data_IF_761681734706
#
_entry.id   IF_761681734706
#
_cell.length_a   1.000
_cell.length_b   1.000
_cell.length_c   1.000
_cell.angle_alpha   90.00
_cell.angle_beta   90.00
_cell.angle_gamma   90.00
#
_symmetry.space_group_name_H-M   'P 1'
#
loop_
_entity.id
_entity.type
_entity.pdbx_description
1 polymer ?
#
# COMPACT_ATOMS: atom_id res chain seq x y z
N UNK A 1 -15.21 -46.75 -7.50
CA UNK A 1 -15.40 -45.43 -8.75
C UNK A 1 -14.92 -44.66 -8.75
N UNK A 2 -15.41 -43.54 -7.89
CA UNK A 2 -14.70 -42.25 -8.03
C UNK A 2 -13.45 -41.85 -7.92
N UNK A 3 -12.50 -42.52 -7.15
CA UNK A 3 -10.86 -42.41 -7.13
C UNK A 3 -10.15 -42.92 -8.18
N UNK A 4 -10.66 -43.69 -9.15
CA UNK A 4 -10.11 -44.01 -10.75
C UNK A 4 -9.80 -43.14 -11.57
N UNK A 5 -11.20 -42.18 -11.89
CA UNK A 5 -11.64 -41.12 -12.55
C UNK A 5 -10.77 -39.93 -12.10
N UNK A 6 -10.49 -39.49 -10.68
CA UNK A 6 -10.16 -38.49 -10.45
C UNK A 6 -8.32 -38.68 -10.59
N UNK A 7 -7.63 -39.58 -10.72
CA UNK A 7 -6.71 -39.87 -10.85
C UNK A 7 -6.20 -39.72 -12.39
N UNK A 8 -7.07 -40.18 -12.94
CA UNK A 8 -6.78 -39.45 -14.60
C UNK A 8 -7.21 -38.20 -14.91
N UNK A 9 -7.95 -37.40 -14.19
CA UNK A 9 -8.24 -36.00 -14.55
C UNK A 9 -7.10 -35.34 -14.41
N UNK A 10 -6.63 -35.35 -13.02
CA UNK A 10 -5.48 -34.19 -12.23
C UNK A 10 -3.95 -33.99 -13.87
N UNK A 11 -3.83 -35.13 -14.24
CA UNK A 11 -3.15 -35.10 -15.23
C UNK A 11 -3.31 -34.13 -16.71
N UNK A 12 -4.59 -34.19 -17.18
CA UNK A 12 -5.19 -33.14 -18.01
C UNK A 12 -4.66 -31.80 -17.74
N UNK A 13 -4.93 -31.52 -16.37
CA UNK A 13 -5.19 -30.57 -15.18
C UNK A 13 -3.30 -29.80 -14.92
N UNK A 14 -2.62 -30.76 -15.48
CA UNK A 14 -1.23 -30.17 -15.35
C UNK A 14 -0.74 -29.61 -17.00
N UNK A 15 -1.49 -29.63 -17.95
CA UNK A 15 -1.18 -29.10 -19.56
C UNK A 15 -1.44 -27.52 -19.20
N UNK A 16 -0.73 -26.97 -20.03
CA UNK A 16 0.02 -25.74 -20.00
C UNK A 16 -1.19 -24.46 -19.99
N UNK A 17 -2.39 -25.33 -20.57
CA UNK A 17 -3.51 -24.14 -21.44
C UNK A 17 -4.42 -24.37 -19.92
N UNK A 18 -4.43 -26.09 -19.48
CA UNK A 18 -5.38 -26.07 -18.23
C UNK A 18 -4.95 -24.28 -17.42
N UNK A 19 -3.72 -25.13 -17.08
CA UNK A 19 -3.34 -24.41 -15.93
C UNK A 19 -3.35 -22.78 -16.15
N UNK A 20 -3.36 -22.60 -17.44
CA UNK A 20 -3.70 -20.66 -17.64
C UNK A 20 -5.27 -20.36 -17.47
N UNK A 21 -6.06 -21.14 -17.60
CA UNK A 21 -7.58 -21.16 -17.48
C UNK A 21 -7.52 -21.07 -15.61
N UNK A 22 -6.93 -22.01 -14.72
CA UNK A 22 -7.27 -21.58 -13.39
C UNK A 22 -6.87 -20.79 -13.11
N UNK A 23 -5.68 -20.20 -13.61
CA UNK A 23 -5.16 -18.95 -13.39
C UNK A 23 -6.08 -17.80 -13.51
N UNK A 24 -6.72 -17.48 -15.24
CA UNK A 24 -7.90 -17.20 -15.27
C UNK A 24 -8.93 -16.95 -14.75
N UNK A 25 -9.78 -17.80 -13.89
CA UNK A 25 -10.49 -18.15 -13.29
C UNK A 25 -10.39 -17.38 -12.19
N UNK A 26 -8.86 -17.91 -11.43
CA UNK A 26 -8.61 -16.97 -10.29
C UNK A 26 -8.62 -15.69 -10.49
N UNK A 27 -8.08 -14.90 -11.63
CA UNK A 27 -8.26 -13.74 -11.90
C UNK A 27 -9.32 -13.40 -11.90
N UNK A 28 -10.39 -13.71 -12.34
CA UNK A 28 -11.73 -13.67 -12.34
C UNK A 28 -12.89 -13.54 -11.25
N UNK A 29 -11.86 -13.85 -10.08
CA UNK A 29 -12.42 -13.75 -8.22
C UNK A 29 -13.13 -15.56 -8.16
N UNK A 30 -13.07 -16.04 -9.17
CA UNK A 30 -13.60 -17.50 -8.39
C UNK A 30 -13.17 -18.44 -6.99
N UNK A 31 -13.99 -18.78 -6.31
CA UNK A 31 -13.57 -19.61 -5.01
C UNK A 31 -12.94 -20.39 -5.51
N UNK A 32 -12.54 -21.57 -4.59
CA UNK A 32 -12.10 -23.18 -5.26
C UNK A 32 -13.08 -23.89 -5.70
N UNK A 33 -14.34 -23.47 -4.22
CA UNK A 33 -15.23 -24.31 -4.32
C UNK A 33 -15.91 -24.41 -6.08
N UNK A 34 -16.35 -23.11 -6.42
CA UNK A 34 -16.73 -22.55 -7.62
C UNK A 34 -15.44 -23.45 -8.96
N UNK A 35 -14.28 -23.46 -8.82
CA UNK A 35 -13.37 -24.09 -9.35
C UNK A 35 -13.52 -25.03 -9.49
N UNK A 36 -13.55 -26.07 -8.67
CA UNK A 36 -13.94 -27.46 -8.25
C UNK A 36 -14.93 -27.84 -9.16
N UNK A 37 -16.29 -26.84 -9.14
CA UNK A 37 -17.68 -27.34 -9.40
C UNK A 37 -17.35 -27.64 -10.93
N UNK A 38 -16.58 -26.24 -11.35
CA UNK A 38 -16.56 -26.36 -13.29
C UNK A 38 -15.43 -27.72 -13.44
N UNK A 39 -14.71 -28.03 -13.05
CA UNK A 39 -13.88 -28.95 -13.23
C UNK A 39 -14.69 -30.67 -13.23
N UNK A 40 -15.81 -30.52 -12.00
CA UNK A 40 -16.84 -31.56 -11.80
C UNK A 40 -16.35 -32.39 -10.90
N UNK A 41 -15.00 -32.05 -10.07
CA UNK A 41 -14.76 -32.31 -8.66
C UNK A 41 -15.09 -32.02 -7.95
N UNK A 42 -14.87 -32.65 -6.65
CA UNK A 42 -14.97 -32.19 -4.93
C UNK A 42 -13.96 -31.31 -4.48
N UNK A 43 -14.72 -30.49 -3.68
CA UNK A 43 -13.55 -29.32 -3.39
C UNK A 43 -12.11 -30.21 -2.55
N UNK A 44 -12.52 -31.49 -2.02
CA UNK A 44 -11.27 -31.92 -1.02
C UNK A 44 -10.70 -32.85 -2.17
N UNK A 45 -10.98 -33.33 -3.35
CA UNK A 45 -10.24 -33.49 -4.64
C UNK A 45 -9.20 -32.33 -4.58
N UNK A 46 -9.52 -30.96 -5.46
CA UNK A 46 -9.06 -29.93 -5.78
C UNK A 46 -7.99 -29.36 -4.72
N UNK A 47 -8.02 -29.66 -3.64
CA UNK A 47 -7.61 -29.12 -1.84
C UNK A 47 -6.26 -30.27 -2.35
N UNK A 48 -6.48 -31.91 -2.27
CA UNK A 48 -5.77 -32.74 -2.78
C UNK A 48 -4.35 -32.27 -4.04
N UNK A 49 -5.15 -32.22 -4.83
CA UNK A 49 -4.29 -31.66 -6.35
C UNK A 49 -3.73 -30.64 -5.75
N UNK A 50 -3.81 -29.56 -5.29
CA UNK A 50 -3.08 -28.52 -4.71
C UNK A 50 -1.96 -28.82 -4.14
N UNK A 51 -2.04 -29.65 -3.16
CA UNK A 51 -1.09 -29.88 -2.20
C UNK A 51 -0.17 -31.15 -2.98
N UNK A 52 -0.61 -31.92 -4.01
CA UNK A 52 0.08 -32.85 -4.38
C UNK A 52 0.90 -32.62 -5.97
N UNK A 53 0.37 -31.45 -6.58
CA UNK A 53 1.10 -31.04 -7.50
C UNK A 53 1.11 -29.35 -7.59
N UNK A 54 2.53 -29.31 -6.92
CA UNK A 54 2.66 -27.43 -6.89
C UNK A 54 2.29 -26.67 -8.07
N UNK A 55 2.19 -26.96 -9.82
CA UNK A 55 1.67 -26.36 -10.55
C UNK A 55 0.18 -26.40 -10.29
N UNK A 56 -1.04 -27.26 -10.12
CA UNK A 56 -1.67 -26.73 -9.75
C UNK A 56 -2.33 -25.72 -8.72
N UNK A 57 -1.15 -26.04 -7.34
CA UNK A 57 -1.21 -24.73 -6.28
C UNK A 57 -0.62 -23.31 -6.29
N UNK A 58 -0.03 -23.20 -7.41
CA UNK A 58 0.67 -21.78 -7.84
C UNK A 58 -0.34 -21.14 -8.97
N UNK A 59 -0.85 -22.30 -9.82
CA UNK A 59 -1.76 -21.61 -11.01
C UNK A 59 -3.55 -21.13 -9.98
N UNK A 60 -3.59 -21.56 -8.92
CA UNK A 60 -4.70 -21.61 -8.35
C UNK A 60 -4.40 -20.39 -6.62
N UNK A 61 -3.00 -20.14 -6.79
CA UNK A 61 -2.44 -19.01 -6.14
C UNK A 61 -2.62 -17.79 -6.57
N UNK A 62 -3.81 -16.90 -5.40
CA UNK A 62 -3.60 -15.16 -6.00
C UNK A 62 -2.76 -14.44 -5.63
N UNK A 63 -2.12 -13.32 -6.47
CA UNK A 63 -1.27 -12.33 -5.61
C UNK A 63 -1.76 -11.54 -4.68
N UNK A 64 -1.29 -11.30 -3.30
CA UNK A 64 -2.07 -10.16 -2.65
C UNK A 64 -2.83 -9.02 -3.56
N UNK A 65 -2.06 -8.27 -4.08
CA UNK A 65 -2.71 -7.84 -4.83
C UNK A 65 -3.78 -7.69 -5.88
N UNK A 66 -3.73 -8.59 -6.61
CA UNK A 66 -5.36 -9.04 -7.32
C UNK A 66 -6.41 -9.79 -6.19
N UNK A 67 -6.19 -10.18 -4.96
CA UNK A 67 -6.96 -10.16 -4.19
C UNK A 67 -7.50 -8.94 -2.91
N UNK A 68 -6.56 -8.00 -3.27
CA UNK A 68 -7.21 -6.29 -3.01
C UNK A 68 -8.01 -6.48 -3.70
N UNK A 69 -7.95 -5.99 -5.38
CA UNK A 69 -8.83 -5.75 -6.42
C UNK A 69 -10.22 -6.77 -6.29
N UNK A 70 -10.11 -7.66 -6.51
CA UNK A 70 -11.32 -8.60 -5.99
C UNK A 70 -12.08 -8.03 -4.96
N UNK A 71 -11.47 -8.14 -3.90
CA UNK A 71 -12.15 -7.38 -2.45
C UNK A 71 -11.97 -6.05 -2.93
N UNK A 72 -12.16 -4.88 -3.33
CA UNK A 72 -12.37 -3.61 -3.66
C UNK A 72 -13.53 -3.84 -4.44
N UNK A 73 -13.33 -4.50 -5.40
CA UNK A 73 -14.92 -4.62 -6.46
C UNK A 73 -16.12 -5.54 -5.45
N UNK A 74 -15.66 -6.54 -4.62
CA UNK A 74 -16.82 -7.13 -4.06
C UNK A 74 -17.34 -5.55 -2.74
N UNK A 75 -16.59 -4.83 -2.23
CA UNK A 75 -16.95 -4.01 -1.57
C UNK A 75 -17.86 -2.55 -2.31
N UNK A 76 -17.19 -2.76 -3.54
CA UNK A 76 -18.11 -1.43 -4.01
C UNK A 76 -19.86 -2.50 -4.48
N UNK A 77 -19.67 -3.41 -5.07
CA UNK A 77 -20.45 -3.91 -5.39
C UNK A 77 -22.13 -3.69 -4.30
N UNK A 78 -20.78 -4.06 -3.04
CA UNK A 78 -22.09 -4.29 -1.77
C UNK A 78 -22.55 -3.26 -1.10
N UNK A 79 -21.58 -1.87 -1.35
CA UNK A 79 -21.80 -0.59 -1.15
C UNK A 79 -23.25 0.00 -2.19
N UNK A 80 -22.98 -0.18 -3.37
CA UNK A 80 -23.98 -0.22 -4.33
C UNK A 80 -25.58 -0.74 -4.32
N UNK A 81 -25.22 -1.98 -3.79
CA UNK A 81 -26.34 -2.57 -3.38
C UNK A 81 -27.12 -2.07 -1.53
N UNK A 82 -26.76 -0.56 -1.30
CA UNK A 82 -27.17 -0.53 -0.12
C UNK A 82 -26.94 -1.32 1.27
N UNK A 83 -25.58 -1.79 1.71
CA UNK A 83 -25.21 -2.35 2.54
C UNK A 83 -24.31 -1.04 3.11
N UNK A 84 -25.36 -0.42 4.27
CA UNK A 84 -24.67 0.67 5.06
C UNK A 84 -23.14 0.56 5.39
N UNK A 85 -22.47 -0.44 6.33
CA UNK A 85 -20.83 -1.27 6.55
C UNK A 85 -20.11 -1.11 5.00
N UNK A 86 -20.43 -1.34 4.32
CA UNK A 86 -19.46 -1.18 3.20
C UNK A 86 -19.52 0.44 2.59
N UNK A 87 -20.82 1.02 2.70
CA UNK A 87 -21.03 2.30 2.49
C UNK A 87 -19.63 2.91 3.40
N UNK A 88 -19.80 2.47 4.62
CA UNK A 88 -19.44 3.45 5.15
C UNK A 88 -17.91 2.90 5.38
N UNK A 89 -16.78 1.90 4.64
CA UNK A 89 -16.20 1.42 5.13
C UNK A 89 -15.14 2.37 3.67
N UNK A 90 -16.17 2.24 2.78
CA UNK A 90 -16.22 3.21 1.05
C UNK A 90 -15.76 4.47 1.22
N UNK A 91 -16.30 4.63 1.82
CA UNK A 91 -16.26 6.32 2.37
C UNK A 91 -15.40 6.71 2.59
N UNK A 92 -14.73 6.24 4.19
CA UNK A 92 -13.79 6.48 4.82
C UNK A 92 -12.39 5.87 4.39
N UNK A 93 -12.37 5.18 3.59
CA UNK A 93 -11.12 4.78 2.57
C UNK A 93 -10.76 5.65 1.74
N UNK A 94 -12.12 6.35 0.34
CA UNK A 94 -11.95 7.19 -0.61
C UNK A 94 -11.61 8.78 -0.39
N UNK A 95 -12.40 9.02 0.63
CA UNK A 95 -12.48 10.50 1.19
C UNK A 95 -12.51 10.27 2.84
N UNK A 96 -10.48 10.11 2.68
CA UNK A 96 -10.47 9.94 4.12
C UNK A 96 -10.47 11.44 4.90
N UNK A 97 -10.05 12.26 3.98
CA UNK A 97 -10.29 13.83 4.64
C UNK A 97 -11.75 14.28 5.17
N UNK A 98 -12.38 13.45 4.36
CA UNK A 98 -13.76 14.26 4.86
C UNK A 98 -14.32 13.46 6.19
N UNK A 99 -13.91 12.24 5.59
CA UNK A 99 -14.91 10.95 7.07
C UNK A 99 -14.08 10.24 7.62
N UNK A 100 -12.62 10.50 7.92
CA UNK A 100 -12.31 10.00 8.96
C UNK A 100 -12.38 11.15 10.24
N UNK A 101 -12.38 10.64 11.52
CA UNK A 101 -12.59 10.85 12.41
C UNK A 101 -11.71 11.63 13.45
N UNK A 102 -10.45 12.05 12.12
CA UNK A 102 -9.47 13.27 13.11
C UNK A 102 -10.22 14.54 13.31
N UNK A 103 -10.06 15.02 14.36
CA UNK A 103 -10.03 16.08 14.89
C UNK A 103 -9.37 17.38 14.42
N UNK A 104 -8.46 17.13 13.17
CA UNK A 104 -7.62 18.24 12.82
C UNK A 104 -8.19 18.53 11.31
N UNK A 105 -8.37 19.56 11.34
CA UNK A 105 -9.01 20.71 10.42
C UNK A 105 -7.95 20.49 8.90
N UNK A 106 -8.04 20.31 7.78
CA UNK A 106 -6.95 20.72 6.83
C UNK A 106 -6.28 21.53 6.72
N UNK A 107 -5.92 22.47 7.52
CA UNK A 107 -5.02 23.35 7.83
C UNK A 107 -4.17 23.20 9.02
N UNK A 108 -5.00 21.87 10.05
CA UNK A 108 -3.86 21.59 11.11
C UNK A 108 -3.51 20.52 10.03
N UNK A 109 -4.20 19.61 9.21
CA UNK A 109 -3.11 18.48 9.28
C UNK A 109 -1.94 18.57 7.92
N UNK A 110 -2.05 20.29 7.38
CA UNK A 110 -1.20 20.23 6.33
C UNK A 110 0.28 20.98 7.57
N UNK A 111 -0.09 21.55 8.78
CA UNK A 111 0.54 21.90 9.80
C UNK A 111 1.42 20.82 10.61
N UNK A 112 0.56 20.02 10.80
CA UNK A 112 1.27 18.49 10.87
C UNK A 112 2.03 17.85 10.11
N UNK A 113 2.02 17.89 8.89
CA UNK A 113 2.75 17.48 7.83
C UNK A 113 3.98 18.15 7.97
N UNK A 114 3.61 19.41 7.70
CA UNK A 114 5.02 20.65 7.95
C UNK A 114 6.08 20.28 8.83
N UNK A 115 5.33 20.28 10.26
CA UNK A 115 5.83 20.07 11.46
C UNK A 115 7.00 18.62 11.34
N UNK A 116 6.60 17.42 10.58
CA UNK A 116 6.37 16.17 10.40
C UNK A 116 8.33 16.66 9.34
N UNK A 117 8.20 17.01 8.47
CA UNK A 117 9.39 17.29 7.26
C UNK A 117 10.29 18.03 8.67
N UNK A 118 9.83 19.26 9.26
CA UNK A 118 10.46 19.65 9.58
C UNK A 118 11.53 18.90 10.88
N UNK A 119 10.73 18.42 11.17
CA UNK A 119 11.68 17.46 12.30
C UNK A 119 12.57 16.37 12.03
N UNK A 120 12.30 15.64 10.44
CA UNK A 120 13.00 14.89 9.92
C UNK A 120 14.06 15.54 9.39
N UNK A 121 14.02 16.75 8.71
CA UNK A 121 15.35 17.54 8.01
C UNK A 121 16.05 18.11 9.30
N UNK A 122 15.82 18.65 10.96
CA UNK A 122 16.30 18.49 11.90
C UNK A 122 17.51 17.31 12.45
N UNK A 123 16.35 16.33 12.37
CA UNK A 123 17.18 15.00 12.83
C UNK A 123 18.24 14.44 11.95
N UNK A 124 18.39 14.69 10.58
CA UNK A 124 18.92 14.31 9.38
C UNK A 124 20.41 15.42 10.04
N UNK A 125 20.41 16.74 9.65
CA UNK A 125 20.93 17.57 10.18
C UNK A 125 21.84 16.94 11.57
N UNK A 126 21.56 16.91 12.45
CA UNK A 126 21.52 16.18 14.01
C UNK A 126 22.67 15.18 13.84
N UNK A 127 21.96 13.85 13.28
CA UNK A 127 22.55 13.10 12.46
C UNK A 127 24.36 13.32 11.74
N UNK A 128 24.03 14.12 10.50
CA UNK A 128 25.22 14.65 9.82
C UNK A 128 26.10 15.25 10.78
N UNK A 129 25.45 16.22 11.58
CA UNK A 129 26.47 17.09 12.69
C UNK A 129 27.22 15.44 13.54
N UNK A 130 26.71 15.07 14.09
CA UNK A 130 27.04 14.02 14.86
C UNK A 130 28.52 13.53 14.27
N UNK A 131 28.02 13.15 13.02
CA UNK A 131 29.18 12.34 12.64
C UNK A 131 30.62 12.97 11.90
N UNK A 132 30.34 13.93 11.48
CA UNK A 132 31.17 15.37 11.57
C UNK A 132 31.94 15.82 12.23
N UNK A 133 31.37 15.66 13.52
CA UNK A 133 32.08 16.28 14.85
C UNK A 133 32.82 15.06 15.74
N UNK A 134 32.65 13.88 15.16
CA UNK A 134 33.25 12.99 15.54
C UNK A 134 34.67 12.47 14.84
N UNK A 135 34.85 13.74 13.62
CA UNK A 135 35.64 13.46 12.34
C UNK A 135 36.51 14.61 12.57
N UNK A 136 36.00 16.07 12.78
CA UNK A 136 36.52 16.95 13.34
C UNK A 136 37.31 17.70 14.13
N UNK A 137 38.04 18.28 14.70
CA UNK A 137 38.47 18.63 15.67
C UNK A 137 37.43 20.02 16.16
N UNK A 138 37.54 20.21 17.55
CA UNK A 138 36.58 21.15 18.58
C UNK A 138 36.72 22.73 17.86
N UNK A 139 38.02 23.62 17.17
CA UNK A 139 37.94 24.34 16.35
C UNK A 139 37.09 24.62 14.73
N UNK A 140 36.79 23.35 14.97
CA UNK A 140 36.24 22.98 13.27
C UNK A 140 34.73 23.15 13.00
N UNK A 141 34.76 22.37 14.43
CA UNK A 141 33.58 21.98 14.99
C UNK A 141 32.20 23.22 15.41
N UNK A 142 33.15 24.46 15.85
CA UNK A 142 32.38 25.76 16.45
C UNK A 142 32.24 26.56 14.93
N UNK A 143 33.10 26.87 14.20
CA UNK A 143 32.67 27.57 12.87
C UNK A 143 32.16 26.52 12.31
N UNK A 144 32.13 25.85 12.04
CA UNK A 144 30.53 25.01 11.39
C UNK A 144 29.19 25.44 12.02
N UNK A 145 29.04 25.19 12.83
CA UNK A 145 27.99 25.89 13.85
C UNK A 145 27.98 27.32 13.86
N UNK A 146 28.90 28.20 14.02
CA UNK A 146 28.82 30.08 13.00
C UNK A 146 27.82 29.95 11.78
N UNK A 147 28.62 29.31 10.95
CA UNK A 147 28.21 29.10 9.87
C UNK A 147 26.68 28.47 9.49
N UNK A 148 26.29 27.54 10.04
CA UNK A 148 25.17 27.04 10.15
C UNK A 148 23.98 28.20 10.51
N UNK A 149 24.40 28.63 11.73
CA UNK A 149 23.58 30.23 12.29
C UNK A 149 23.22 30.70 11.48
N UNK A 150 24.02 31.36 10.95
CA UNK A 150 24.56 32.36 9.67
C UNK A 150 23.76 32.21 8.58
N UNK A 151 23.32 30.81 7.97
CA UNK A 151 22.71 30.13 6.83
C UNK A 151 21.06 30.78 7.27
N UNK A 152 20.93 29.78 8.59
CA UNK A 152 19.43 30.28 9.29
C UNK A 152 18.89 31.45 9.25
N UNK A 153 19.70 32.64 9.87
CA UNK A 153 19.27 33.81 10.00
C UNK A 153 18.98 34.35 8.88
N UNK A 154 19.99 34.22 7.44
CA UNK A 154 20.03 34.56 6.17
C UNK A 154 18.70 34.20 5.20
N UNK A 155 18.29 32.90 5.97
CA UNK A 155 17.23 32.30 5.45
C UNK A 155 15.93 32.70 5.50
N UNK A 156 15.70 33.33 6.79
CA UNK A 156 14.67 33.83 7.58
C UNK A 156 14.40 35.17 7.43
N UNK A 157 15.82 36.18 6.84
CA UNK A 157 15.30 37.60 6.53
C UNK A 157 14.23 37.45 5.04
N UNK A 158 14.84 36.49 4.21
CA UNK A 158 14.11 36.15 2.73
C UNK A 158 12.47 36.16 2.64
N UNK A 159 12.15 35.39 3.91
CA UNK A 159 11.11 35.47 3.89
C UNK A 159 10.05 36.73 4.41
N UNK A 160 10.76 37.72 4.73
CA UNK A 160 10.21 38.95 4.94
C UNK A 160 9.75 40.24 4.40
N UNK A 161 10.68 39.84 2.87
CA UNK A 161 11.24 41.34 2.33
C UNK A 161 10.21 41.40 1.39
N UNK A 162 9.25 40.07 0.75
CA UNK A 162 7.97 39.88 0.11
C UNK A 162 6.72 40.84 0.29
N UNK A 163 6.57 40.74 1.71
CA UNK A 163 5.17 41.60 1.89
C UNK A 163 4.83 43.04 2.47
N UNK A 164 6.05 43.79 1.86
CA UNK A 164 6.16 45.11 1.61
C UNK A 164 6.36 45.49 0.04
N UNK A 165 5.28 45.50 -0.76
CA UNK A 165 5.39 46.10 -1.72
C UNK A 165 3.97 45.96 -3.13
N UNK A 166 2.86 45.63 -2.39
CA UNK A 166 2.09 46.00 -3.19
C UNK A 166 1.11 46.61 -2.61
N UNK A 167 1.34 47.94 -2.27
CA UNK A 167 0.30 49.15 -2.48
C UNK A 167 0.59 50.35 -2.99
N UNK A 168 0.51 50.83 -3.77
CA UNK A 168 0.60 52.34 -4.62
C UNK A 168 0.39 51.66 -6.12
N UNK A 169 -0.49 52.11 -6.38
CA UNK A 169 -1.10 52.87 -7.47
C UNK A 169 -3.20 52.50 -7.79
#
# INVERSE_FOLDING_TARGET
>A
MLLAMARAMYKEWLDKDKLVLLQGWKRDGLTDAEIAHNIGISINTLNKWKREHVQIGQALKRGRDEINIIVENALLKKALSGNTTAMIFFLKNNWRDKYNDSQLSKEERELVLANIRKANADARIKEAKAIVAERLGTEDNEQLDQVLNKLIEEAGKVGTDKSINEETD
#
